data_IF_517588700045
#
_entry.id   IF_517588700045
#
_cell.length_a   1.000
_cell.length_b   1.000
_cell.length_c   1.000
_cell.angle_alpha   90.00
_cell.angle_beta   90.00
_cell.angle_gamma   90.00
#
_symmetry.space_group_name_H-M   'P 1'
#
loop_
_entity.id
_entity.type
_entity.pdbx_description
1 polymer ?
#
# COMPACT_ATOMS: atom_id res chain seq x y z
N UNK A 1 -16.27 -13.09 18.50
CA UNK A 1 -14.65 -13.44 18.67
C UNK A 1 -13.95 -11.86 19.21
N UNK A 2 -13.52 -12.68 20.78
CA UNK A 2 -12.71 -11.49 21.58
C UNK A 2 -11.51 -11.30 21.37
N UNK A 3 -10.95 -10.61 20.86
CA UNK A 3 -9.48 -10.71 21.07
C UNK A 3 -8.87 -9.94 22.05
N UNK A 4 -7.85 -10.00 22.50
CA UNK A 4 -7.07 -9.93 23.49
C UNK A 4 -6.67 -8.34 23.08
N UNK A 5 -6.22 -7.72 21.85
CA UNK A 5 -5.85 -6.60 21.41
C UNK A 5 -6.94 -6.03 20.37
N UNK A 6 -7.62 -4.81 20.22
CA UNK A 6 -7.94 -4.01 19.02
C UNK A 6 -6.83 -3.03 18.38
N UNK A 7 -5.96 -3.08 18.80
CA UNK A 7 -4.63 -1.88 18.30
C UNK A 7 -3.99 -2.63 17.55
N UNK A 8 -3.29 -1.60 16.32
CA UNK A 8 -2.75 -1.81 15.14
C UNK A 8 -1.44 -2.63 15.36
N UNK A 9 -1.14 -3.56 15.23
CA UNK A 9 0.34 -3.92 15.52
C UNK A 9 1.60 -3.69 15.02
N UNK A 10 0.96 -3.20 13.64
CA UNK A 10 1.77 -2.28 12.98
C UNK A 10 2.22 -0.59 13.23
N UNK A 11 1.86 -0.53 14.47
CA UNK A 11 1.70 0.81 14.87
C UNK A 11 2.70 0.90 16.04
N UNK A 12 3.39 1.69 16.28
CA UNK A 12 4.00 1.92 17.34
C UNK A 12 3.52 2.50 18.57
N UNK A 13 2.83 3.14 18.05
CA UNK A 13 1.76 4.48 18.74
C UNK A 13 0.28 3.45 19.35
N UNK A 14 0.06 2.14 19.22
CA UNK A 14 -0.61 1.26 19.53
C UNK A 14 -2.09 1.94 19.57
N UNK A 15 -2.72 2.18 18.59
CA UNK A 15 -3.51 3.08 18.11
C UNK A 15 -4.69 2.06 17.50
N UNK A 16 -6.05 2.22 17.69
CA UNK A 16 -7.36 0.78 17.42
C UNK A 16 -7.02 0.64 15.97
N UNK A 17 -6.86 -0.54 15.38
CA UNK A 17 -7.09 -1.09 14.14
C UNK A 17 -8.48 -0.69 13.54
N UNK A 18 -8.38 0.39 12.78
CA UNK A 18 -9.36 0.51 11.97
C UNK A 18 -9.10 0.31 10.68
N UNK A 19 -9.96 0.47 9.33
CA UNK A 19 -9.45 0.79 8.10
C UNK A 19 -9.03 2.17 7.58
N UNK A 20 -8.94 3.02 8.14
CA UNK A 20 -8.31 4.03 7.83
C UNK A 20 -7.18 4.20 8.59
N UNK A 21 -6.96 3.81 10.16
CA UNK A 21 -5.94 3.60 10.20
C UNK A 21 -4.66 2.63 9.48
N UNK A 22 -5.24 1.68 9.66
CA UNK A 22 -4.26 0.66 9.16
C UNK A 22 -3.94 0.92 7.61
N UNK A 23 -4.74 1.25 6.37
CA UNK A 23 -4.02 1.68 5.33
C UNK A 23 -3.67 2.95 4.99
N UNK A 24 -4.03 4.20 5.64
CA UNK A 24 -3.74 5.33 5.62
C UNK A 24 -3.18 6.30 6.86
N UNK A 25 -3.96 5.94 8.38
CA UNK A 25 -3.08 6.55 8.97
C UNK A 25 -1.95 6.38 9.52
N UNK A 26 -1.55 4.89 9.56
CA UNK A 26 -0.70 4.05 10.73
C UNK A 26 1.02 4.47 9.96
N UNK A 27 1.84 4.56 10.68
CA UNK A 27 3.20 5.28 10.09
C UNK A 27 3.93 4.55 9.17
N UNK A 28 3.71 3.01 9.31
CA UNK A 28 4.42 1.69 8.54
C UNK A 28 3.62 2.19 7.15
N UNK A 29 2.31 2.38 7.67
CA UNK A 29 1.27 2.41 6.44
C UNK A 29 2.18 3.55 5.09
N UNK A 30 1.93 4.63 6.19
CA UNK A 30 2.76 6.29 4.85
C UNK A 30 4.05 6.14 4.39
N UNK A 31 4.93 4.88 5.33
CA UNK A 31 6.21 5.05 4.48
C UNK A 31 6.10 3.99 3.53
N UNK A 32 4.89 2.94 3.38
CA UNK A 32 4.71 1.94 2.41
C UNK A 32 4.00 2.97 0.78
N UNK A 33 3.59 3.66 1.24
CA UNK A 33 3.22 4.57 0.25
C UNK A 33 4.06 5.84 -0.07
N UNK A 34 4.64 5.84 0.88
CA UNK A 34 5.90 6.86 0.33
C UNK A 34 7.31 6.49 -0.97
N UNK A 35 7.13 5.15 -0.42
CA UNK A 35 8.50 4.40 -1.22
C UNK A 35 7.92 3.85 -2.86
N UNK A 36 6.68 4.70 -3.20
CA UNK A 36 6.49 4.60 -4.49
C UNK A 36 5.84 5.87 -4.62
N UNK A 37 6.75 7.06 -3.74
CA UNK A 37 5.73 8.90 -4.23
C UNK A 37 5.11 9.07 -3.93
N UNK A 38 4.16 8.46 -3.14
CA UNK A 38 2.33 8.13 -2.98
C UNK A 38 2.31 9.30 -1.48
N UNK A 39 2.33 10.36 -1.47
CA UNK A 39 1.99 11.35 -0.14
C UNK A 39 0.37 11.82 -0.22
N UNK A 40 -0.31 11.75 0.97
CA UNK A 40 -1.45 12.67 0.97
C UNK A 40 -1.60 13.03 2.76
N UNK A 41 -2.72 13.49 2.66
CA UNK A 41 -3.12 13.68 4.39
C UNK A 41 -4.42 13.16 4.57
N UNK A 42 -3.53 12.40 5.96
CA UNK A 42 -3.97 11.36 6.63
C UNK A 42 -5.38 11.27 7.56
N UNK A 43 -5.76 12.96 7.44
CA UNK A 43 -6.83 13.42 8.23
C UNK A 43 -8.40 13.28 7.66
N UNK A 44 -8.00 12.96 6.11
CA UNK A 44 -8.83 12.71 5.41
C UNK A 44 -10.01 11.01 5.83
N UNK A 45 -10.85 11.30 4.58
CA UNK A 45 -11.93 9.71 5.02
C UNK A 45 -11.05 8.96 4.09
N UNK A 46 -10.95 7.35 4.29
CA UNK A 46 -10.59 6.90 2.98
C UNK A 46 -10.53 6.98 1.45
N UNK A 47 -11.71 7.25 1.34
CA UNK A 47 -12.77 7.56 0.36
C UNK A 47 -11.70 9.01 -0.80
N UNK A 48 -12.18 9.91 0.56
CA UNK A 48 -10.74 11.12 -0.34
C UNK A 48 -9.94 11.15 -0.42
N UNK A 49 -9.35 10.22 0.63
CA UNK A 49 -7.62 9.69 0.37
C UNK A 49 -7.22 9.07 -1.35
N UNK A 50 -8.11 8.12 -1.05
CA UNK A 50 -8.40 7.03 -2.52
C UNK A 50 -8.64 7.75 -3.78
N UNK A 51 -9.34 9.63 -3.64
CA UNK A 51 -9.71 10.16 -4.55
C UNK A 51 -8.29 11.15 -4.96
N UNK A 52 -7.83 11.71 -4.14
CA UNK A 52 -6.58 12.05 -4.13
C UNK A 52 -5.37 11.39 -4.66
N UNK A 53 -5.09 10.35 -4.25
CA UNK A 53 -4.11 9.38 -4.82
C UNK A 53 -4.25 9.26 -6.23
N UNK A 54 -5.45 8.37 -6.68
CA UNK A 54 -5.82 8.30 -7.64
C UNK A 54 -5.86 10.07 -9.17
N UNK A 55 -6.44 10.91 -8.36
CA UNK A 55 -6.09 12.17 -9.07
C UNK A 55 -4.96 12.69 -9.36
N UNK A 56 -4.15 12.47 -7.98
CA UNK A 56 -2.38 12.89 -8.42
C UNK A 56 -1.85 11.50 -9.17
N UNK A 57 -2.15 10.41 -9.44
CA UNK A 57 -1.26 9.49 -9.91
C UNK A 57 -1.79 10.14 -11.35
N UNK A 58 -2.84 10.23 -12.03
CA UNK A 58 -3.10 10.41 -13.31
C UNK A 58 -2.93 9.32 -14.11
N UNK A 59 -3.10 7.97 -13.93
CA UNK A 59 -2.71 6.76 -14.16
C UNK A 59 -3.74 6.15 -15.03
N UNK A 60 -4.51 5.59 -16.20
CA UNK A 60 -5.86 4.66 -16.20
C UNK A 60 -5.33 3.65 -15.13
N UNK A 61 -4.73 3.34 -15.29
CA UNK A 61 -4.42 2.08 -14.14
C UNK A 61 -4.13 2.49 -12.46
N UNK A 62 -4.39 3.64 -12.21
CA UNK A 62 -4.35 4.38 -10.77
C UNK A 62 -4.67 3.53 -9.71
N UNK A 63 -6.38 2.65 -9.58
CA UNK A 63 -6.85 1.58 -8.70
C UNK A 63 -5.83 0.76 -8.59
N UNK A 64 -5.22 0.23 -9.49
CA UNK A 64 -4.66 -0.90 -9.30
C UNK A 64 -3.93 -0.74 -8.49
N UNK A 65 -2.79 0.67 -8.40
CA UNK A 65 -1.42 0.97 -7.47
C UNK A 65 -2.29 0.82 -6.57
N UNK A 66 -3.40 1.26 -6.22
CA UNK A 66 -3.98 1.74 -4.60
C UNK A 66 -4.46 0.59 -3.82
N UNK A 67 -5.09 -0.62 -4.85
CA UNK A 67 -6.02 -2.11 -3.75
C UNK A 67 -4.32 -3.18 -3.74
N UNK A 68 -3.18 -2.57 -5.17
CA UNK A 68 -2.04 -3.54 -4.87
C UNK A 68 -1.01 -3.21 -3.50
N UNK A 69 -1.21 -1.82 -3.40
CA UNK A 69 -0.28 -1.24 -1.86
C UNK A 69 -1.19 -1.33 -0.81
N UNK A 70 -2.34 -1.42 -0.88
CA UNK A 70 -3.11 -1.70 0.39
C UNK A 70 -3.41 -3.60 0.66
N UNK A 71 -3.76 -4.16 -0.64
CA UNK A 71 -3.02 -5.58 -0.31
C UNK A 71 -1.47 -5.70 0.45
N UNK A 72 -0.43 -5.49 -0.65
CA UNK A 72 0.76 -5.34 0.57
C UNK A 72 0.69 -4.79 2.03
N UNK A 73 0.10 -4.01 2.17
CA UNK A 73 0.07 -3.49 3.49
C UNK A 73 -0.39 -4.88 4.52
N UNK A 74 -1.99 -4.91 3.98
CA UNK A 74 -2.88 -5.98 4.77
C UNK A 74 -1.61 -7.16 4.40
N UNK A 75 -1.06 -7.74 3.75
CA UNK A 75 0.08 -9.05 3.91
C UNK A 75 1.19 -8.93 4.93
N UNK A 76 1.67 -7.75 4.69
CA UNK A 76 2.79 -7.41 6.03
C UNK A 76 1.91 -7.62 7.23
N UNK A 77 1.02 -7.41 7.49
CA UNK A 77 0.16 -7.16 9.27
C UNK A 77 -0.16 -8.43 9.53
N UNK A 78 -0.94 -9.49 7.94
CA UNK A 78 -1.37 -11.00 8.42
C UNK A 78 0.13 -11.88 8.38
N UNK A 79 1.16 -11.39 8.08
CA UNK A 79 2.35 -12.15 7.96
C UNK A 79 3.15 -11.78 9.51
N UNK A 80 2.79 -10.90 10.16
CA UNK A 80 3.33 -10.47 11.70
C UNK A 80 2.56 -11.24 12.34
N UNK A 81 1.33 -10.79 12.06
CA UNK A 81 0.39 -11.58 12.96
C UNK A 81 0.08 -13.41 13.23
N UNK A 82 0.02 -13.62 12.43
CA UNK A 82 0.09 -15.11 12.31
C UNK A 82 1.27 -16.10 11.63
N UNK A 83 2.53 -15.20 11.38
CA UNK A 83 3.81 -15.85 11.01
C UNK A 83 4.70 -15.56 11.64
N UNK A 84 4.75 -14.82 12.38
CA UNK A 84 5.72 -13.53 13.55
C UNK A 84 7.12 -13.20 12.48
N UNK A 85 6.11 -12.72 11.29
CA UNK A 85 7.62 -12.36 10.70
C UNK A 85 7.18 -10.69 10.09
N UNK A 86 8.65 -9.84 10.96
CA UNK A 86 8.52 -8.81 11.16
C UNK A 86 8.34 -7.97 9.33
N UNK A 87 7.67 -6.69 10.07
CA UNK A 87 6.64 -5.79 9.16
C UNK A 87 7.95 -5.00 8.60
N UNK A 88 8.23 -4.81 7.59
CA UNK A 88 9.43 -4.51 7.11
C UNK A 88 9.07 -3.56 6.09
N UNK A 89 9.23 -1.86 5.49
CA UNK A 89 8.64 -0.88 4.64
C UNK A 89 9.31 -2.01 3.32
N UNK A 90 10.29 -1.74 3.09
CA UNK A 90 11.52 -2.59 2.21
C UNK A 90 10.58 -3.95 2.03
N UNK A 91 10.32 -4.79 2.45
CA UNK A 91 9.27 -5.93 2.43
C UNK A 91 8.45 -5.55 1.76
N UNK A 92 7.15 -4.55 2.14
CA UNK A 92 6.25 -4.36 1.97
C UNK A 92 6.26 -3.27 0.10
N UNK A 93 6.91 -2.97 -0.14
CA UNK A 93 7.38 -2.48 -1.01
C UNK A 93 7.83 -3.27 -2.44
N UNK A 94 8.73 -4.16 -2.01
CA UNK A 94 9.14 -5.82 -2.85
C UNK A 94 7.96 -6.61 -2.83
N UNK A 95 6.88 -6.76 -2.03
CA UNK A 95 5.93 -7.28 -2.23
C UNK A 95 4.50 -6.65 -3.37
N UNK A 96 4.94 -5.29 -3.14
CA UNK A 96 3.43 -5.10 -4.03
C UNK A 96 4.54 -4.78 -5.66
N UNK A 97 6.06 -4.53 -5.58
CA UNK A 97 6.48 -4.90 -6.95
C UNK A 97 6.04 -6.10 -7.63
N UNK A 98 6.59 -6.82 -6.37
CA UNK A 98 6.13 -8.79 -7.11
C UNK A 98 4.51 -8.61 -7.78
N UNK A 99 3.67 -7.91 -7.04
CA UNK A 99 2.23 -8.16 -7.32
C UNK A 99 1.73 -7.39 -8.72
N UNK A 100 3.12 -6.06 -8.44
CA UNK A 100 2.48 -4.86 -9.49
C UNK A 100 2.87 -5.99 -11.16
N UNK A 101 4.09 -6.44 -11.12
CA UNK A 101 4.68 -7.37 -12.32
C UNK A 101 3.81 -8.55 -12.66
N UNK A 102 3.36 -9.25 -11.55
CA UNK A 102 2.45 -10.37 -12.45
C UNK A 102 0.98 -9.68 -12.52
N UNK A 103 0.16 -8.51 -12.26
CA UNK A 103 -0.75 -7.55 -12.63
C UNK A 103 -0.52 -7.49 -13.65
N UNK A 104 0.68 -7.14 -14.43
CA UNK A 104 0.92 -6.67 -15.87
C UNK A 104 0.57 -8.38 -16.95
N UNK A 105 0.54 -9.08 -16.48
CA UNK A 105 0.46 -10.41 -17.54
C UNK A 105 -0.94 -10.45 -17.88
N UNK A 106 -2.16 -9.89 -17.38
CA UNK A 106 -3.51 -9.38 -17.12
C UNK A 106 -3.99 -8.01 -17.40
N UNK A 107 -3.05 -6.99 -17.81
CA UNK A 107 -3.62 -6.04 -18.06
C UNK A 107 -4.09 -5.95 -20.01
N UNK A 108 -5.01 -4.95 -19.82
CA UNK A 108 -4.60 -4.42 -21.25
C UNK A 108 -3.70 -4.10 -22.21
N UNK A 109 -3.34 -4.82 -23.02
CA UNK A 109 -2.19 -4.31 -24.00
C UNK A 109 -2.26 -2.85 -23.96
N UNK A 110 -3.02 -1.72 -24.49
CA UNK A 110 -2.92 -0.57 -24.39
C UNK A 110 -2.56 -0.05 -23.07
N UNK A 111 -2.47 -0.68 -22.17
CA UNK A 111 -1.70 -0.12 -20.73
C UNK A 111 -0.06 -0.43 -20.53
N UNK A 112 0.04 -1.55 -21.25
CA UNK A 112 1.26 -2.48 -20.72
C UNK A 112 2.43 -1.06 -20.87
N UNK A 113 2.51 -0.79 -21.81
CA UNK A 113 3.84 0.26 -22.07
C UNK A 113 3.88 1.44 -20.97
N UNK A 114 2.74 1.84 -20.71
CA UNK A 114 2.87 2.73 -19.33
C UNK A 114 3.19 2.21 -17.97
N UNK A 115 2.62 0.70 -17.59
CA UNK A 115 2.75 0.33 -16.81
C UNK A 115 4.15 0.26 -16.40
N UNK A 116 4.87 -0.32 -17.58
CA UNK A 116 6.46 -0.67 -17.80
C UNK A 116 6.92 0.26 -17.46
N UNK A 117 7.16 1.46 -17.70
CA UNK A 117 7.28 2.75 -17.52
C UNK A 117 7.82 3.09 -16.19
N UNK A 118 5.89 2.91 -15.73
CA UNK A 118 6.09 3.46 -14.18
C UNK A 118 6.73 2.47 -13.40
N UNK A 119 6.68 1.54 -13.28
CA UNK A 119 7.16 0.25 -12.39
C UNK A 119 8.75 0.31 -12.79
N UNK A 120 9.36 0.75 -13.79
CA UNK A 120 10.80 0.52 -13.80
C UNK A 120 11.02 2.62 -12.70
N UNK A 121 10.18 3.56 -12.86
CA UNK A 121 10.74 4.13 -12.09
C UNK A 121 10.82 4.32 -10.62
N UNK A 122 10.17 3.25 -10.25
CA UNK A 122 10.26 3.18 -8.75
C UNK A 122 11.44 2.69 -8.08
N UNK A 123 11.97 2.12 -9.10
CA UNK A 123 13.41 1.54 -8.52
C UNK A 123 14.36 2.79 -8.18
N UNK A 124 13.72 4.15 -8.50
CA UNK A 124 14.79 5.51 -7.82
C UNK A 124 14.08 5.89 -6.93
N UNK A 125 13.27 5.29 -6.16
CA UNK A 125 12.71 5.98 -4.82
C UNK A 125 13.47 5.43 -4.00
N UNK A 126 13.82 5.68 -2.76
CA UNK A 126 14.29 5.16 -1.86
C UNK A 126 13.28 4.35 -0.79
#
# INVERSE_FOLDING_TARGET
MQLDSYNCELCILQKVEKVSHLFFGCNFAKRCWNTIGISYTSTRTPQQIIRQVRNRLGLPFAMEIILLMTWSIWKMRNAWMFNNEDPTVERCKLTFIQEFSMLRHRAKPRHLPMMEVWEQSQDTYP
#
